data_IF_643048452384
#
_entry.id   IF_643048452384
#
_cell.length_a   1.000
_cell.length_b   1.000
_cell.length_c   1.000
_cell.angle_alpha   90.00
_cell.angle_beta   90.00
_cell.angle_gamma   90.00
#
_symmetry.space_group_name_H-M   'P 1'
#
loop_
_entity.id
_entity.type
_entity.pdbx_description
1 polymer ?
#
# COMPACT_ATOMS: atom_id res chain seq x y z
N UNK A 1 7.75 -25.80 -12.30
CA UNK A 1 9.10 -25.82 -12.82
C UNK A 1 10.11 -25.92 -11.87
N UNK A 2 11.25 -27.15 -12.01
CA UNK A 2 11.89 -28.50 -11.22
C UNK A 2 13.35 -27.84 -11.64
N UNK A 3 13.63 -26.84 -10.32
CA UNK A 3 15.26 -25.98 -10.40
C UNK A 3 15.11 -25.09 -10.15
N UNK A 4 16.26 -24.33 -9.52
CA UNK A 4 16.75 -22.70 -9.32
C UNK A 4 17.67 -22.68 -10.15
N UNK A 5 17.87 -21.31 -10.70
CA UNK A 5 18.79 -20.90 -11.59
C UNK A 5 19.84 -20.37 -10.65
N UNK A 6 21.13 -20.91 -10.48
CA UNK A 6 22.06 -20.25 -10.65
C UNK A 6 22.58 -19.40 -11.58
N UNK A 7 23.24 -18.28 -11.58
CA UNK A 7 23.53 -17.47 -12.05
C UNK A 7 24.87 -17.16 -11.57
N UNK A 8 26.05 -17.52 -12.67
CA UNK A 8 27.55 -16.99 -12.48
C UNK A 8 28.05 -15.68 -13.06
N UNK A 9 28.66 -14.95 -11.93
CA UNK A 9 28.99 -13.64 -12.57
C UNK A 9 30.49 -13.52 -12.44
N UNK A 10 31.16 -13.19 -13.76
CA UNK A 10 32.81 -13.25 -13.65
C UNK A 10 33.15 -11.66 -13.78
N UNK A 11 33.84 -11.84 -12.95
CA UNK A 11 34.12 -10.19 -12.57
C UNK A 11 35.84 -10.30 -12.19
N UNK A 12 36.33 -8.77 -12.87
CA UNK A 12 37.57 -8.59 -12.40
C UNK A 12 37.49 -7.30 -11.81
N UNK A 13 37.92 -6.99 -10.63
CA UNK A 13 38.56 -6.34 -9.85
C UNK A 13 38.95 -5.05 -10.55
N UNK A 14 38.81 -3.89 -10.17
CA UNK A 14 39.40 -2.34 -10.66
C UNK A 14 40.47 -2.19 -9.44
N UNK A 15 41.90 -1.98 -9.63
CA UNK A 15 42.64 -1.36 -8.39
C UNK A 15 42.18 0.10 -8.65
N UNK A 16 42.64 0.90 -7.25
CA UNK A 16 42.36 2.14 -7.71
C UNK A 16 43.72 2.89 -6.78
N UNK A 17 44.19 4.20 -7.47
CA UNK A 17 45.33 4.71 -7.32
C UNK A 17 45.02 6.05 -7.47
N UNK A 18 46.09 6.75 -7.13
CA UNK A 18 45.99 8.46 -7.09
C UNK A 18 46.31 8.79 -8.65
N UNK A 19 45.39 9.50 -9.20
CA UNK A 19 45.79 9.77 -11.16
C UNK A 19 46.88 10.29 -11.48
N UNK A 20 47.86 9.91 -11.65
CA UNK A 20 48.63 10.57 -12.29
C UNK A 20 48.76 10.93 -13.85
N UNK A 21 48.70 12.33 -14.06
CA UNK A 21 48.63 13.21 -15.75
C UNK A 21 49.50 12.28 -16.35
N UNK A 22 48.74 12.54 -17.58
CA UNK A 22 49.77 11.93 -18.73
C UNK A 22 50.79 13.43 -19.15
N UNK A 23 52.38 13.30 -19.99
CA UNK A 23 52.69 14.20 -20.38
C UNK A 23 52.16 14.72 -21.24
N UNK A 24 51.11 14.53 -22.14
CA UNK A 24 50.63 15.66 -22.98
C UNK A 24 49.82 16.36 -21.79
N UNK A 25 48.81 16.26 -20.72
CA UNK A 25 48.25 16.95 -19.99
C UNK A 25 49.19 18.11 -19.16
N UNK A 26 50.26 17.53 -19.02
CA UNK A 26 51.33 18.27 -18.04
C UNK A 26 51.58 19.23 -19.09
N UNK A 27 51.86 18.91 -20.36
CA UNK A 27 52.07 19.98 -21.79
C UNK A 27 51.17 20.81 -21.66
N UNK A 28 50.03 20.90 -21.29
CA UNK A 28 48.88 21.81 -21.97
C UNK A 28 48.60 22.33 -20.63
N UNK A 29 48.68 22.20 -19.60
CA UNK A 29 49.09 22.78 -18.30
C UNK A 29 50.01 23.83 -18.49
N UNK A 30 51.24 23.76 -18.83
CA UNK A 30 52.48 24.56 -18.90
C UNK A 30 51.80 25.76 -20.08
N UNK A 31 51.43 25.06 -20.71
CA UNK A 31 50.48 26.20 -21.77
C UNK A 31 48.88 27.23 -21.52
N UNK A 32 48.97 26.97 -19.78
CA UNK A 32 48.00 27.24 -19.52
C UNK A 32 46.80 27.53 -19.88
N UNK A 33 46.44 26.18 -20.52
CA UNK A 33 44.99 25.71 -21.27
C UNK A 33 44.27 24.87 -19.44
N UNK A 34 43.31 25.13 -19.49
CA UNK A 34 42.46 24.89 -17.93
C UNK A 34 42.55 23.12 -18.17
N UNK A 35 42.76 22.33 -16.87
CA UNK A 35 43.24 21.10 -17.12
C UNK A 35 42.13 20.61 -15.65
N UNK A 36 41.25 19.66 -15.71
CA UNK A 36 40.33 18.49 -15.20
C UNK A 36 41.33 17.59 -14.50
N UNK A 37 42.01 17.53 -13.86
CA UNK A 37 42.52 16.44 -12.97
C UNK A 37 41.70 14.96 -12.09
N UNK A 38 41.16 14.17 -12.64
CA UNK A 38 40.36 13.00 -11.54
C UNK A 38 41.32 13.20 -10.47
N UNK A 39 40.57 12.66 -9.41
CA UNK A 39 41.44 12.28 -8.35
C UNK A 39 42.10 11.05 -8.41
N UNK A 40 41.73 9.37 -8.75
CA UNK A 40 41.97 8.74 -9.45
C UNK A 40 41.79 8.19 -10.45
N UNK A 41 42.81 7.49 -10.65
CA UNK A 41 42.97 6.33 -11.72
C UNK A 41 42.29 5.26 -11.60
N UNK A 42 41.60 3.98 -12.22
CA UNK A 42 41.38 2.84 -12.44
C UNK A 42 42.24 1.68 -13.16
N UNK A 43 42.99 0.57 -12.70
CA UNK A 43 43.82 0.02 -13.47
C UNK A 43 42.83 -1.65 -13.16
N UNK A 44 43.34 -2.49 -14.48
CA UNK A 44 42.31 -3.88 -14.01
C UNK A 44 43.74 -4.73 -12.85
N UNK A 45 43.02 -5.36 -12.26
CA UNK A 45 43.82 -6.13 -11.18
C UNK A 45 44.47 -7.15 -11.31
N UNK A 46 44.48 -7.52 -12.88
CA UNK A 46 44.99 -8.76 -13.16
C UNK A 46 44.17 -10.35 -12.86
N UNK A 47 43.10 -10.04 -11.91
CA UNK A 47 42.51 -11.09 -10.91
C UNK A 47 40.98 -11.14 -11.25
N UNK A 48 40.41 -12.47 -12.45
CA UNK A 48 39.42 -12.85 -12.08
C UNK A 48 38.79 -13.64 -11.18
N UNK A 49 37.64 -12.97 -10.76
CA UNK A 49 36.72 -13.63 -9.65
C UNK A 49 35.55 -14.49 -10.66
N UNK A 50 35.08 -15.44 -9.62
CA UNK A 50 33.59 -16.15 -10.84
C UNK A 50 32.98 -15.92 -9.09
N UNK A 51 31.42 -15.42 -9.19
CA UNK A 51 30.37 -15.20 -7.98
C UNK A 51 29.69 -16.42 -8.37
N UNK A 52 29.20 -16.94 -7.23
CA UNK A 52 27.79 -18.17 -7.73
C UNK A 52 26.88 -17.19 -6.71
N UNK A 53 25.76 -17.27 -7.26
CA UNK A 53 24.42 -15.94 -7.33
C UNK A 53 24.84 -14.28 -6.74
N UNK A 54 23.91 -13.45 -7.35
CA UNK A 54 23.93 -12.31 -6.47
C UNK A 54 23.97 -12.58 -4.79
N UNK A 55 24.97 -11.67 -4.30
CA UNK A 55 25.63 -11.48 -2.94
C UNK A 55 26.67 -12.24 -2.03
N UNK A 56 26.61 -12.42 -1.26
CA UNK A 56 27.90 -13.18 -0.57
C UNK A 56 28.00 -14.79 -0.81
N UNK A 57 27.66 -15.68 -1.65
CA UNK A 57 27.16 -16.63 -2.24
C UNK A 57 28.27 -17.46 -2.52
N UNK A 58 29.35 -17.33 -1.91
CA UNK A 58 30.70 -17.80 -2.34
C UNK A 58 31.10 -17.17 -3.47
N UNK A 59 32.85 -17.17 -3.75
CA UNK A 59 33.43 -16.45 -4.88
C UNK A 59 34.52 -17.29 -4.36
N UNK A 60 35.30 -17.66 -5.84
CA UNK A 60 36.67 -18.15 -6.17
C UNK A 60 37.30 -16.76 -6.92
N UNK A 61 38.72 -16.96 -6.27
CA UNK A 61 39.34 -15.92 -7.22
C UNK A 61 40.48 -16.01 -7.45
N UNK A 62 41.32 -15.75 -8.27
CA UNK A 62 42.53 -16.11 -9.07
C UNK A 62 43.32 -15.43 -7.51
N UNK A 63 44.61 -16.33 -7.50
CA UNK A 63 45.81 -16.11 -6.47
C UNK A 63 46.75 -16.54 -7.68
N UNK A 64 48.46 -15.88 -7.37
CA UNK A 64 49.50 -16.22 -7.50
C UNK A 64 49.83 -17.80 -7.81
N UNK A 65 49.23 -18.33 -6.73
CA UNK A 65 49.39 -20.33 -6.82
C UNK A 65 48.03 -20.44 -7.42
N UNK A 66 46.99 -20.06 -7.99
CA UNK A 66 46.05 -20.99 -8.30
C UNK A 66 45.15 -20.02 -9.19
N UNK A 67 44.79 -20.30 -10.21
CA UNK A 67 43.99 -19.52 -10.85
C UNK A 67 42.47 -19.97 -10.97
N UNK A 68 41.41 -19.15 -11.16
CA UNK A 68 40.00 -19.49 -11.37
C UNK A 68 39.88 -21.28 -12.10
N UNK A 69 40.28 -21.58 -13.55
CA UNK A 69 40.08 -22.34 -14.15
C UNK A 69 41.02 -23.99 -13.67
N UNK A 70 41.77 -23.99 -12.25
CA UNK A 70 42.13 -24.65 -11.79
C UNK A 70 41.66 -25.09 -10.41
N UNK A 71 40.41 -24.16 -10.34
CA UNK A 71 39.72 -23.95 -8.82
C UNK A 71 37.65 -24.72 -9.64
N UNK A 72 37.73 -24.55 -10.73
CA UNK A 72 36.32 -25.50 -11.37
C UNK A 72 35.85 -26.36 -10.53
N UNK A 73 36.36 -27.43 -9.93
CA UNK A 73 36.00 -28.53 -9.20
C UNK A 73 35.05 -27.96 -7.89
N UNK A 74 35.75 -26.48 -7.35
CA UNK A 74 35.51 -25.91 -6.21
C UNK A 74 33.99 -25.13 -6.52
N UNK A 75 34.21 -24.54 -7.47
CA UNK A 75 33.09 -23.95 -8.30
C UNK A 75 31.88 -24.15 -8.34
N UNK A 76 31.96 -25.60 -9.29
CA UNK A 76 30.92 -27.17 -8.91
C UNK A 76 30.30 -27.28 -6.99
N UNK A 77 31.40 -27.46 -6.52
CA UNK A 77 31.04 -27.70 -5.00
C UNK A 77 30.30 -26.27 -4.82
N UNK A 78 30.59 -25.23 -4.54
CA UNK A 78 29.95 -24.03 -4.24
C UNK A 78 28.98 -24.04 -4.98
N UNK A 79 28.34 -24.28 -6.42
CA UNK A 79 26.69 -23.98 -6.41
C UNK A 79 26.28 -25.19 -6.25
N UNK A 80 26.38 -26.25 -5.98
CA UNK A 80 25.59 -27.04 -5.28
C UNK A 80 25.05 -27.07 -4.00
N UNK A 81 26.31 -27.05 -3.42
CA UNK A 81 25.71 -26.29 -1.83
C UNK A 81 24.45 -24.77 -1.60
N UNK A 82 24.97 -23.89 -2.88
CA UNK A 82 23.99 -22.99 -2.85
C UNK A 82 22.52 -23.59 -3.40
N UNK A 83 22.52 -24.22 -4.55
CA UNK A 83 21.34 -24.97 -4.61
C UNK A 83 20.44 -25.38 -3.90
N UNK A 84 20.94 -26.24 -3.23
CA UNK A 84 20.39 -27.03 -1.80
C UNK A 84 20.14 -25.86 -0.94
N UNK A 85 20.71 -25.04 -0.84
CA UNK A 85 19.94 -23.88 0.29
C UNK A 85 18.98 -23.33 -0.46
N UNK A 86 18.77 -23.14 -1.56
CA UNK A 86 17.81 -22.61 -1.97
C UNK A 86 16.76 -22.97 -1.91
N UNK A 87 16.71 -24.26 -2.18
CA UNK A 87 15.79 -25.06 -1.89
C UNK A 87 15.24 -25.33 -0.78
N UNK A 88 16.07 -25.03 0.27
CA UNK A 88 15.44 -25.35 1.99
C UNK A 88 14.67 -23.90 2.41
N UNK A 89 15.77 -23.16 1.91
CA UNK A 89 14.97 -21.33 1.95
C UNK A 89 13.71 -21.53 1.37
N UNK A 90 13.59 -21.59 0.27
CA UNK A 90 12.26 -21.49 -0.28
C UNK A 90 11.28 -22.30 0.77
N UNK A 91 11.44 -23.25 0.51
CA UNK A 91 10.36 -24.36 1.44
C UNK A 91 10.19 -23.56 2.67
N UNK A 92 10.75 -23.03 3.55
CA UNK A 92 10.81 -22.71 4.56
C UNK A 92 10.05 -21.28 4.27
N UNK A 93 10.49 -20.44 3.16
CA UNK A 93 9.49 -19.35 3.04
C UNK A 93 8.23 -19.69 2.35
N UNK A 94 8.19 -20.64 1.64
CA UNK A 94 6.54 -20.88 1.55
C UNK A 94 5.53 -21.13 2.65
N UNK A 95 5.78 -21.56 4.02
CA UNK A 95 5.61 -22.29 4.68
C UNK A 95 5.16 -20.77 5.67
N UNK A 96 6.28 -19.91 5.92
CA UNK A 96 5.83 -18.48 6.26
C UNK A 96 5.21 -17.90 5.71
N UNK A 97 5.30 -17.65 4.38
CA UNK A 97 4.32 -17.01 3.26
C UNK A 97 2.75 -17.48 3.93
N UNK A 98 2.34 -18.93 3.69
CA UNK A 98 0.90 -19.39 3.77
C UNK A 98 0.68 -19.17 5.16
N UNK A 99 1.68 -19.27 6.29
CA UNK A 99 0.68 -19.08 7.71
C UNK A 99 0.51 -17.42 8.01
N UNK A 100 1.62 -16.48 7.32
CA UNK A 100 1.21 -15.16 7.03
C UNK A 100 0.14 -14.75 6.32
N UNK A 101 -0.35 -15.62 5.20
CA UNK A 101 -1.60 -15.04 4.75
C UNK A 101 -2.73 -16.13 5.46
N UNK A 102 -2.47 -16.56 5.79
CA UNK A 102 -4.18 -17.19 7.19
C UNK A 102 -4.14 -16.65 7.59
N UNK A 103 -3.37 -15.73 8.38
CA UNK A 103 -3.51 -14.80 10.08
C UNK A 103 -4.27 -13.65 9.28
N UNK A 104 -3.87 -13.07 7.86
CA UNK A 104 -4.22 -12.29 7.19
C UNK A 104 -5.63 -12.15 7.22
N UNK A 105 -6.10 -13.24 6.97
CA UNK A 105 -7.00 -13.69 5.63
C UNK A 105 -8.03 -14.10 6.32
N UNK A 106 -7.96 -14.04 8.26
CA UNK A 106 -8.61 -14.37 9.46
C UNK A 106 -9.07 -12.77 9.97
N UNK A 107 -7.74 -11.97 10.31
CA UNK A 107 -7.90 -10.65 10.51
C UNK A 107 -8.78 -9.61 9.72
N UNK A 108 -8.67 -9.83 8.51
CA UNK A 108 -9.84 -9.40 7.59
C UNK A 108 -11.21 -9.84 7.68
N UNK A 109 -11.35 -10.86 7.92
CA UNK A 109 -12.59 -11.61 8.24
C UNK A 109 -13.29 -10.99 9.40
N UNK A 110 -12.45 -11.12 10.57
CA UNK A 110 -12.78 -10.74 12.05
C UNK A 110 -13.55 -9.00 11.26
N UNK A 111 -11.91 -8.30 10.93
CA UNK A 111 -12.63 -6.74 10.25
C UNK A 111 -13.85 -6.56 9.79
N UNK A 112 -14.14 -7.20 8.81
CA UNK A 112 -15.42 -7.18 7.96
C UNK A 112 -16.72 -7.24 8.84
N UNK A 113 -16.63 -8.07 10.09
CA UNK A 113 -17.58 -8.68 10.36
C UNK A 113 -17.71 -7.33 11.32
N UNK A 114 -16.65 -6.83 12.15
CA UNK A 114 -17.46 -5.65 12.99
C UNK A 114 -17.25 -4.51 12.30
N UNK A 115 -17.03 -4.28 10.84
CA UNK A 115 -17.31 -3.07 10.63
C UNK A 115 -19.26 -3.09 10.25
N UNK A 116 -19.02 -4.25 10.09
CA UNK A 116 -20.46 -4.67 9.21
C UNK A 116 -21.23 -4.37 10.03
N UNK A 117 -21.05 -4.65 11.60
CA UNK A 117 -21.56 -4.82 13.01
C UNK A 117 -21.94 -3.73 13.38
N UNK A 118 -20.65 -2.53 13.07
CA UNK A 118 -20.65 -0.89 12.99
C UNK A 118 -21.21 -0.08 12.22
N UNK A 119 -21.65 -0.43 11.09
CA UNK A 119 -22.04 -0.07 10.39
C UNK A 119 -24.23 -0.23 10.30
N UNK A 120 -24.40 -1.36 10.88
CA UNK A 120 -25.65 -1.96 11.21
C UNK A 120 -26.42 -1.21 12.76
N UNK A 121 -25.30 -1.30 13.70
CA UNK A 121 -25.90 -0.09 14.59
C UNK A 121 -25.73 0.79 14.89
N UNK A 122 -24.62 1.79 13.26
CA UNK A 122 -24.98 3.13 13.62
C UNK A 122 -26.37 3.32 12.77
N UNK A 123 -26.75 2.78 11.61
CA UNK A 123 -28.07 2.65 10.81
C UNK A 123 -29.28 2.43 12.04
N UNK A 124 -29.16 1.74 12.89
CA UNK A 124 -30.27 1.26 14.16
C UNK A 124 -30.42 2.66 15.14
N UNK A 125 -28.98 3.67 15.56
CA UNK A 125 -29.33 4.39 16.03
C UNK A 125 -29.65 5.55 15.31
N UNK A 126 -29.14 5.86 14.00
CA UNK A 126 -30.00 6.75 13.48
C UNK A 126 -31.39 6.62 13.01
N UNK A 127 -31.88 5.66 12.66
CA UNK A 127 -33.22 5.14 12.79
C UNK A 127 -33.88 5.58 13.90
N UNK A 128 -33.47 5.65 15.06
CA UNK A 128 -34.12 5.46 16.14
C UNK A 128 -34.48 7.14 16.68
N UNK A 129 -33.19 7.81 16.36
CA UNK A 129 -33.06 9.02 16.73
C UNK A 129 -34.03 9.54 15.75
N UNK A 130 -34.25 9.32 14.29
CA UNK A 130 -35.06 9.85 13.24
C UNK A 130 -36.65 9.07 13.39
N UNK A 131 -37.01 8.01 14.21
CA UNK A 131 -38.09 8.03 14.74
C UNK A 131 -38.59 8.47 16.02
N UNK A 132 -37.66 9.24 16.73
CA UNK A 132 -37.74 10.19 17.96
C UNK A 132 -38.29 11.68 17.60
N UNK A 133 -37.51 11.76 16.73
CA UNK A 133 -37.69 13.46 16.12
C UNK A 133 -39.38 13.57 15.78
N UNK A 134 -39.86 11.78 14.95
CA UNK A 134 -40.85 12.15 14.08
C UNK A 134 -42.13 11.89 14.93
N UNK A 135 -41.90 11.56 16.23
CA UNK A 135 -42.40 11.28 17.62
C UNK A 135 -42.91 12.91 18.12
N UNK A 136 -41.95 13.44 18.46
CA UNK A 136 -41.59 14.68 18.90
C UNK A 136 -42.43 15.82 17.90
N UNK A 137 -42.20 15.81 16.76
CA UNK A 137 -43.14 16.63 16.04
C UNK A 137 -44.63 16.58 15.94
N UNK A 138 -45.04 15.06 15.93
CA UNK A 138 -46.71 14.43 15.97
C UNK A 138 -47.36 14.99 17.40
N UNK A 139 -46.09 14.77 18.67
CA UNK A 139 -46.72 15.45 19.79
C UNK A 139 -46.75 16.93 19.66
N UNK A 140 -45.93 17.46 19.05
CA UNK A 140 -46.29 19.23 19.41
C UNK A 140 -47.09 19.90 18.10
N UNK A 141 -47.39 18.92 17.19
CA UNK A 141 -48.89 19.23 16.29
C UNK A 141 -50.15 19.02 16.84
N UNK A 142 -50.37 17.71 17.90
CA UNK A 142 -51.41 17.17 18.26
C UNK A 142 -51.74 18.29 19.54
N UNK A 143 -50.49 18.59 20.11
CA UNK A 143 -50.87 19.99 21.01
C UNK A 143 -51.08 21.18 20.99
N UNK A 144 -50.79 21.60 19.41
CA UNK A 144 -51.14 22.61 18.48
C UNK A 144 -52.63 22.40 18.39
N UNK A 145 -52.81 21.40 17.50
CA UNK A 145 -53.96 21.11 17.57
C UNK A 145 -55.26 21.22 18.61
N UNK A 146 -55.16 20.41 19.93
CA UNK A 146 -56.09 20.98 21.00
C UNK A 146 -55.70 22.05 21.59
N UNK A 147 -54.54 22.74 21.29
CA UNK A 147 -54.48 24.72 21.83
C UNK A 147 -55.62 25.44 20.82
N UNK A 148 -55.67 24.90 19.72
CA UNK A 148 -57.10 25.14 18.86
C UNK A 148 -58.26 25.55 19.18
N UNK A 149 -58.83 24.15 19.49
CA UNK A 149 -60.28 23.72 19.62
C UNK A 149 -60.67 24.76 20.42
N UNK A 150 -59.67 25.21 21.38
CA UNK A 150 -60.32 26.55 22.28
C UNK A 150 -60.16 27.61 21.56
N UNK A 151 -59.53 27.79 20.31
CA UNK A 151 -59.87 28.94 19.27
C UNK A 151 -59.88 29.23 17.86
N UNK A 152 -60.40 29.47 17.12
CA UNK A 152 -60.47 28.98 15.51
C UNK A 152 -59.52 29.39 15.14
N UNK A 153 -58.60 28.13 14.42
CA UNK A 153 -57.44 27.76 13.73
C UNK A 153 -57.35 29.06 12.84
N UNK A 154 -56.43 29.42 12.68
CA UNK A 154 -55.90 30.35 10.98
C UNK A 154 -55.52 29.19 10.10
N UNK A 155 -55.83 29.68 8.87
CA UNK A 155 -55.41 28.91 7.77
C UNK A 155 -54.14 28.63 7.69
N UNK A 156 -52.57 29.66 8.21
CA UNK A 156 -51.39 29.09 8.15
C UNK A 156 -51.46 28.02 9.39
N UNK A 157 -52.43 27.66 10.16
CA UNK A 157 -52.24 26.65 11.26
C UNK A 157 -52.14 25.66 11.01
N UNK A 158 -53.47 25.42 9.94
CA UNK A 158 -54.21 24.20 9.30
C UNK A 158 -53.33 23.92 7.99
N UNK A 159 -52.29 24.88 7.54
CA UNK A 159 -51.44 24.06 6.38
C UNK A 159 -49.97 23.64 7.29
N UNK A 160 -49.53 24.43 8.34
CA UNK A 160 -48.68 23.95 8.84
C UNK A 160 -49.16 22.43 9.59
N UNK A 161 -50.15 22.36 10.27
CA UNK A 161 -50.64 20.83 10.65
C UNK A 161 -50.20 19.39 9.51
N UNK A 162 -51.09 20.28 8.38
CA UNK A 162 -50.80 19.30 7.56
C UNK A 162 -49.65 18.84 7.23
N UNK A 163 -48.56 19.87 6.25
CA UNK A 163 -47.10 19.76 6.23
C UNK A 163 -46.13 18.75 7.19
N UNK A 164 -46.82 19.85 8.47
CA UNK A 164 -45.77 19.04 9.59
C UNK A 164 -46.31 17.42 9.67
N UNK A 165 -47.25 17.22 9.58
CA UNK A 165 -47.60 15.64 9.95
C UNK A 165 -46.80 15.01 8.62
N UNK A 166 -47.08 15.14 6.99
CA UNK A 166 -46.69 14.83 6.22
C UNK A 166 -44.80 14.58 6.35
N UNK A 167 -43.92 15.04 6.96
CA UNK A 167 -42.56 15.44 7.54
C UNK A 167 -42.56 14.92 8.72
N UNK A 168 -43.29 14.55 9.25
CA UNK A 168 -43.18 13.53 10.80
C UNK A 168 -43.23 12.27 9.88
N UNK A 169 -43.94 11.94 9.13
CA UNK A 169 -43.78 10.63 8.27
C UNK A 169 -42.97 10.34 7.75
N UNK A 170 -42.19 11.22 6.51
CA UNK A 170 -41.13 11.23 6.14
C UNK A 170 -39.90 11.35 6.56
N UNK A 171 -39.76 11.36 8.32
CA UNK A 171 -38.47 11.36 8.83
C UNK A 171 -38.65 9.79 9.73
N UNK A 172 -39.85 9.57 9.44
CA UNK A 172 -40.37 7.83 10.31
C UNK A 172 -39.19 6.76 9.75
N UNK A 173 -38.64 6.01 10.25
CA UNK A 173 -37.93 4.82 9.33
C UNK A 173 -39.39 3.89 9.09
N UNK A 174 -40.30 4.27 10.13
CA UNK A 174 -41.39 2.59 9.83
C UNK A 174 -42.04 2.96 8.62
N UNK A 175 -41.88 4.62 7.99
CA UNK A 175 -42.92 5.11 7.03
C UNK A 175 -42.22 4.96 5.88
N UNK A 176 -41.10 3.88 5.27
CA UNK A 176 -40.19 4.11 4.44
C UNK A 176 -40.98 4.08 2.89
N UNK A 177 -42.28 4.29 3.02
CA UNK A 177 -42.63 4.70 1.38
C UNK A 177 -43.16 5.95 1.14
N UNK A 178 -43.12 6.87 2.10
CA UNK A 178 -43.36 8.52 1.81
C UNK A 178 -41.89 9.26 1.47
N UNK A 179 -41.84 10.08 -0.04
CA UNK A 179 -41.06 10.07 -0.60
C UNK A 179 -41.57 12.02 -0.56
N UNK A 180 -40.43 12.64 -0.35
CA UNK A 180 -40.69 13.96 0.28
C UNK A 180 -39.65 14.73 -0.86
N UNK A 181 -39.77 16.22 -1.52
CA UNK A 181 -38.92 17.03 -1.69
C UNK A 181 -37.80 17.22 -1.45
N UNK A 182 -37.65 17.14 -0.30
CA UNK A 182 -35.96 16.87 0.50
C UNK A 182 -35.00 15.76 0.03
N UNK A 183 -35.39 14.69 -0.72
CA UNK A 183 -35.22 13.69 -1.39
C UNK A 183 -34.60 14.20 -2.41
N UNK A 184 -35.53 15.11 -3.00
CA UNK A 184 -34.92 15.07 -4.93
C UNK A 184 -33.54 15.84 -4.64
N UNK A 185 -32.74 15.20 -5.65
CA UNK A 185 -31.48 15.67 -6.24
C UNK A 185 -31.42 17.12 -7.35
N UNK A 186 -31.74 17.93 -6.72
CA UNK A 186 -32.53 19.18 -7.76
C UNK A 186 -31.22 19.51 -8.44
N UNK A 187 -30.79 19.50 -9.66
CA UNK A 187 -29.94 19.89 -10.59
C UNK A 187 -30.53 20.87 -11.57
N UNK A 188 -29.76 22.42 -11.21
CA UNK A 188 -30.16 23.28 -11.94
C UNK A 188 -29.04 23.73 -13.13
N UNK A 189 -29.82 23.42 -13.99
CA UNK A 189 -29.16 23.71 -15.42
C UNK A 189 -28.48 25.16 -15.98
N UNK A 190 -26.80 25.07 -16.06
CA UNK A 190 -26.30 25.78 -15.96
C UNK A 190 -26.05 26.60 -17.98
#
# INVERSE_FOLDING_TARGET
MFGHALHLRLFEASLRSAYVPTAKELAAQAKGEWSYWAKWQFTPSGRLQVLVSEGYGGKIVDSDSRSVELQLNKLVELMATRAVEFLVRNERQAIEDAERQRVRDIALERKRRQDAEKQRLAKLEGDAQNWQRAQAIREYLNELEQSAERHELSAEQTELLRWGHAKADWIDPLKPDVVDLLDEEILIPR
#
